data_IF_023105782601
#
_entry.id   IF_023105782601
#
_cell.length_a   1.000
_cell.length_b   1.000
_cell.length_c   1.000
_cell.angle_alpha   90.00
_cell.angle_beta   90.00
_cell.angle_gamma   90.00
#
_symmetry.space_group_name_H-M   'P 1'
#
loop_
_entity.id
_entity.type
_entity.pdbx_description
1 polymer ?
#
# COMPACT_ATOMS: atom_id res chain seq x y z
N UNK A 1 29.14 -10.10 16.37
CA UNK A 1 29.05 -9.47 14.79
C UNK A 1 30.60 -9.74 14.48
N UNK A 2 30.64 -10.94 13.25
CA UNK A 2 31.75 -10.84 12.65
C UNK A 2 32.65 -9.58 11.79
N UNK A 3 33.25 -9.13 12.32
CA UNK A 3 34.36 -8.24 11.32
C UNK A 3 34.56 -8.81 10.24
N UNK A 4 34.40 -8.09 9.09
CA UNK A 4 35.09 -8.74 7.62
C UNK A 4 36.83 -8.81 7.73
N UNK A 5 37.11 -9.58 7.52
CA UNK A 5 38.94 -9.34 7.44
C UNK A 5 39.33 -8.67 5.78
N UNK A 6 40.51 -7.85 6.25
CA UNK A 6 40.55 -7.09 5.14
C UNK A 6 41.12 -7.73 3.25
N UNK A 7 40.77 -8.74 3.78
CA UNK A 7 40.96 -9.86 2.42
C UNK A 7 39.87 -9.85 1.95
N UNK A 8 38.78 -9.99 2.50
CA UNK A 8 37.24 -10.33 2.09
C UNK A 8 36.42 -8.81 1.39
N UNK A 9 37.20 -7.71 2.14
CA UNK A 9 36.69 -6.80 1.66
C UNK A 9 37.10 -6.15 0.32
N UNK A 10 38.41 -6.11 0.08
CA UNK A 10 39.30 -6.09 -1.25
C UNK A 10 38.71 -6.89 -1.94
N UNK A 11 38.30 -8.48 -1.57
CA UNK A 11 37.60 -8.93 -2.61
C UNK A 11 35.86 -8.56 -3.31
N UNK A 12 35.10 -8.17 -1.69
CA UNK A 12 34.36 -7.89 -2.23
C UNK A 12 34.16 -6.46 -3.29
N UNK A 13 34.79 -5.21 -2.87
CA UNK A 13 35.31 -4.41 -3.46
C UNK A 13 35.03 -4.41 -5.01
N UNK A 14 36.15 -5.41 -5.54
CA UNK A 14 36.12 -5.70 -7.09
C UNK A 14 34.92 -6.19 -7.41
N UNK A 15 34.16 -6.46 -7.11
CA UNK A 15 32.88 -7.74 -7.66
C UNK A 15 31.86 -6.48 -7.92
N UNK A 16 31.74 -5.95 -6.26
CA UNK A 16 30.94 -4.30 -6.14
C UNK A 16 31.23 -3.18 -7.20
N UNK A 17 32.45 -2.89 -7.33
CA UNK A 17 32.72 -2.32 -8.50
C UNK A 17 32.37 -2.56 -9.91
N UNK A 18 32.55 -3.89 -10.47
CA UNK A 18 31.64 -4.12 -11.56
C UNK A 18 30.13 -4.18 -11.61
N UNK A 19 29.70 -4.93 -10.94
CA UNK A 19 28.19 -3.97 -10.89
C UNK A 19 27.84 -3.01 -10.71
N UNK A 20 28.27 -2.23 -9.98
CA UNK A 20 27.79 -0.75 -9.83
C UNK A 20 28.45 0.03 -11.08
N UNK A 21 28.90 -0.15 -12.21
CA UNK A 21 29.33 0.25 -13.21
C UNK A 21 27.98 -0.21 -13.87
N UNK A 22 27.41 -0.88 -14.43
CA UNK A 22 26.55 -1.32 -14.77
C UNK A 22 25.10 -0.72 -14.22
N UNK A 23 24.98 -0.54 -13.08
CA UNK A 23 24.02 0.35 -12.31
C UNK A 23 23.16 1.25 -12.39
N UNK A 24 22.31 1.57 -13.21
CA UNK A 24 21.73 2.54 -13.84
C UNK A 24 20.83 3.50 -12.60
N UNK A 25 20.64 4.80 -12.42
CA UNK A 25 19.30 5.21 -11.29
C UNK A 25 18.10 4.71 -11.81
N UNK A 26 17.80 3.51 -10.68
CA UNK A 26 16.07 3.51 -11.27
C UNK A 26 14.96 4.69 -10.98
N UNK A 27 15.53 5.75 -10.79
CA UNK A 27 14.53 7.01 -11.03
C UNK A 27 14.70 7.26 -12.01
N UNK A 28 16.40 7.40 -12.83
CA UNK A 28 16.16 7.87 -14.20
C UNK A 28 15.36 6.96 -15.11
N UNK A 29 15.86 5.66 -15.30
CA UNK A 29 15.05 4.55 -15.77
C UNK A 29 13.61 5.12 -16.12
N UNK A 30 12.91 4.74 -14.78
CA UNK A 30 11.20 5.32 -14.47
C UNK A 30 10.72 6.50 -15.31
N UNK A 31 11.75 7.82 -15.12
CA UNK A 31 11.20 8.93 -16.08
C UNK A 31 11.36 8.76 -17.77
N UNK A 32 12.30 7.69 -18.23
CA UNK A 32 12.71 7.53 -19.27
C UNK A 32 11.68 6.63 -19.65
N UNK A 33 11.45 6.22 -19.11
CA UNK A 33 10.39 5.21 -19.52
C UNK A 33 8.79 5.42 -19.63
N UNK A 34 8.61 6.63 -18.44
CA UNK A 34 7.17 7.32 -18.60
C UNK A 34 7.54 8.56 -19.69
N UNK A 35 8.45 9.00 -20.21
CA UNK A 35 8.19 9.82 -20.99
C UNK A 35 8.48 9.33 -22.36
N UNK A 36 8.68 7.74 -22.82
CA UNK A 36 8.07 7.09 -23.59
C UNK A 36 6.59 6.54 -24.10
N UNK A 37 5.87 6.65 -23.18
CA UNK A 37 4.78 6.44 -23.15
C UNK A 37 4.17 7.36 -24.64
N UNK A 38 3.17 6.08 -25.19
CA UNK A 38 2.52 6.75 -26.37
C UNK A 38 1.01 7.16 -26.14
N UNK A 39 0.68 7.49 -24.69
CA UNK A 39 -0.45 7.82 -24.45
C UNK A 39 -0.25 8.54 -23.31
N UNK A 40 -1.65 8.69 -22.80
CA UNK A 40 -2.11 9.75 -21.83
C UNK A 40 -1.85 8.76 -20.52
N UNK A 41 -1.31 8.55 -19.61
CA UNK A 41 -1.77 7.52 -18.39
C UNK A 41 -2.39 8.09 -17.17
N UNK A 42 -2.78 9.46 -17.13
CA UNK A 42 -3.86 10.10 -16.32
C UNK A 42 -5.39 9.46 -16.93
N UNK A 43 -5.49 10.05 -18.56
CA UNK A 43 -6.76 9.89 -19.16
C UNK A 43 -7.12 7.94 -19.06
N UNK A 44 -6.20 7.03 -19.15
CA UNK A 44 -6.18 5.57 -18.84
C UNK A 44 -6.57 5.47 -17.31
N UNK A 45 -5.57 6.25 -16.26
CA UNK A 45 -6.42 5.74 -15.26
C UNK A 45 -7.79 6.41 -14.63
N UNK A 46 -8.15 7.54 -15.13
CA UNK A 46 -9.55 7.35 -15.02
C UNK A 46 -10.54 6.64 -15.77
N UNK A 47 -10.14 6.39 -17.14
CA UNK A 47 -11.20 5.54 -17.68
C UNK A 47 -10.91 3.92 -16.97
N UNK A 48 -10.04 3.37 -16.61
CA UNK A 48 -10.46 2.26 -15.28
C UNK A 48 -10.85 1.89 -14.74
N UNK A 49 -10.73 3.53 -13.79
CA UNK A 49 -11.61 3.74 -12.40
C UNK A 49 -12.78 4.03 -12.55
N UNK A 50 -13.42 4.08 -13.45
CA UNK A 50 -14.78 4.76 -13.81
C UNK A 50 -15.35 5.71 -13.69
N UNK A 51 -14.22 6.93 -13.74
CA UNK A 51 -14.24 8.48 -13.84
C UNK A 51 -13.17 8.87 -13.01
N UNK A 52 -12.37 10.43 -12.98
CA UNK A 52 -11.85 11.12 -12.77
C UNK A 52 -12.23 11.09 -11.35
N UNK A 53 -13.85 11.24 -10.77
CA UNK A 53 -14.00 11.64 -8.96
C UNK A 53 -13.44 10.38 -8.44
N UNK A 54 -14.19 8.91 -8.73
CA UNK A 54 -14.00 7.98 -8.03
C UNK A 54 -12.02 7.46 -7.87
N UNK A 55 -11.30 8.40 -8.90
CA UNK A 55 -10.16 8.46 -9.00
C UNK A 55 -9.31 9.50 -7.41
N UNK A 56 -10.31 10.52 -7.74
CA UNK A 56 -9.80 11.37 -6.80
C UNK A 56 -10.64 11.13 -5.41
N UNK A 57 -11.62 10.70 -4.88
CA UNK A 57 -12.00 10.04 -3.65
C UNK A 57 -11.17 8.72 -3.10
N UNK A 58 -10.77 8.00 -3.72
CA UNK A 58 -9.86 6.78 -3.77
C UNK A 58 -8.70 7.40 -3.23
N UNK A 59 -8.32 8.55 -3.71
CA UNK A 59 -6.50 9.37 -3.60
C UNK A 59 -7.18 10.45 -2.06
N UNK A 60 -7.99 10.59 -2.10
CA UNK A 60 -8.51 11.67 -0.68
C UNK A 60 -8.65 10.33 0.26
N UNK A 61 -9.08 9.34 0.64
CA UNK A 61 -9.58 7.90 1.37
C UNK A 61 -7.98 7.62 1.56
N UNK A 62 -7.07 7.37 0.76
CA UNK A 62 -5.80 6.41 0.77
C UNK A 62 -5.12 7.84 1.86
N UNK A 63 -4.83 8.94 1.52
CA UNK A 63 -4.64 10.08 2.33
C UNK A 63 -4.88 9.84 3.75
N UNK A 64 -5.96 9.73 4.22
CA UNK A 64 -6.56 9.77 5.42
C UNK A 64 -6.59 8.37 6.09
N UNK A 65 -6.57 7.75 5.47
CA UNK A 65 -6.32 6.03 5.68
C UNK A 65 -4.82 5.79 5.98
N UNK A 66 -3.48 6.64 5.00
CA UNK A 66 -2.29 7.10 5.65
C UNK A 66 -2.19 7.72 7.16
N UNK A 67 -2.97 8.89 7.45
CA UNK A 67 -2.74 9.45 8.36
C UNK A 67 -3.24 8.84 9.88
N UNK A 68 -4.31 7.54 9.58
CA UNK A 68 -5.02 6.89 11.36
C UNK A 68 -3.44 6.40 11.56
N UNK A 69 -3.66 5.73 12.77
CA UNK A 69 -2.49 4.23 12.95
C UNK A 69 -2.88 3.11 12.83
N UNK A 70 -4.31 2.93 12.47
CA UNK A 70 -4.51 1.53 11.80
C UNK A 70 -4.37 1.34 10.45
N UNK A 71 -4.03 2.36 9.67
CA UNK A 71 -3.30 2.18 8.18
C UNK A 71 -1.73 2.15 8.09
N UNK A 72 -1.33 1.90 9.20
CA UNK A 72 -0.23 2.02 9.00
C UNK A 72 0.57 0.46 8.93
N UNK A 73 1.20 0.11 7.49
CA UNK A 73 1.69 -1.23 7.86
C UNK A 73 2.79 -1.34 7.34
N UNK A 74 3.81 -0.24 7.64
CA UNK A 74 5.08 -0.35 7.17
C UNK A 74 6.30 -1.77 8.02
N UNK A 75 5.51 -1.94 9.03
CA UNK A 75 6.22 -3.38 9.80
C UNK A 75 5.28 -4.25 9.26
N UNK A 76 4.71 -4.58 8.44
CA UNK A 76 3.93 -5.86 8.85
C UNK A 76 4.56 -7.10 8.83
N UNK A 77 5.92 -7.45 7.59
CA UNK A 77 6.57 -8.14 7.34
C UNK A 77 7.47 -8.53 8.71
N UNK A 78 7.44 -8.36 10.00
CA UNK A 78 8.18 -8.88 10.67
C UNK A 78 7.14 -8.81 12.20
N UNK A 79 5.87 -8.56 11.78
CA UNK A 79 4.58 -9.65 12.48
C UNK A 79 4.20 -10.72 12.39
N UNK A 80 4.41 -11.43 13.65
CA UNK A 80 3.67 -12.71 13.70
C UNK A 80 2.46 -12.69 13.05
N UNK A 81 1.95 -13.94 13.05
CA UNK A 81 0.26 -14.09 12.51
C UNK A 81 -0.82 -13.89 13.29
N UNK A 82 -0.75 -13.67 14.84
CA UNK A 82 -1.19 -13.26 16.06
C UNK A 82 -1.63 -11.75 15.56
N UNK A 83 -0.27 -11.11 15.34
CA UNK A 83 -0.22 -9.66 15.53
C UNK A 83 -0.68 -9.02 14.24
N UNK A 84 -0.63 -9.47 13.26
CA UNK A 84 -1.02 -9.28 11.73
C UNK A 84 -2.76 -9.54 12.26
N UNK A 85 -2.91 -10.65 12.81
CA UNK A 85 -4.80 -11.00 12.63
C UNK A 85 -4.93 -9.86 13.48
N UNK A 86 -4.63 -9.36 14.77
CA UNK A 86 -5.11 -8.17 15.63
C UNK A 86 -5.18 -6.86 14.78
N UNK A 87 -4.07 -6.62 14.07
CA UNK A 87 -3.75 -5.69 12.99
C UNK A 87 -5.27 -5.42 11.83
N UNK A 88 -5.74 -6.58 11.49
CA UNK A 88 -6.72 -6.58 10.59
C UNK A 88 -8.07 -6.09 11.82
N UNK A 89 -7.93 -6.27 12.80
CA UNK A 89 -9.46 -5.81 13.40
C UNK A 89 -9.54 -4.87 13.72
N UNK A 90 -8.16 -4.25 14.54
CA UNK A 90 -8.00 -2.82 14.77
C UNK A 90 -8.31 -1.71 13.61
N UNK A 91 -8.20 -2.03 12.53
CA UNK A 91 -8.42 -1.43 11.16
C UNK A 91 -9.72 -1.51 10.80
N UNK A 92 -10.54 -2.96 10.97
CA UNK A 92 -12.06 -2.89 10.84
C UNK A 92 -12.63 -1.95 12.26
N UNK A 93 -12.38 -1.95 12.71
CA UNK A 93 -12.93 -1.21 13.92
C UNK A 93 -12.76 0.18 13.86
N UNK A 94 -11.25 0.74 13.81
CA UNK A 94 -11.10 1.99 12.80
C UNK A 94 -11.69 2.67 11.86
N UNK A 95 -11.82 1.58 10.50
CA UNK A 95 -12.86 1.86 9.22
C UNK A 95 -14.30 1.97 10.07
N UNK A 96 -14.95 1.39 10.91
CA UNK A 96 -16.43 1.59 11.33
C UNK A 96 -16.44 2.55 12.17
N UNK A 97 -15.59 3.14 13.38
CA UNK A 97 -15.62 4.51 13.98
C UNK A 97 -15.70 5.44 12.93
N UNK A 98 -14.53 5.13 11.81
CA UNK A 98 -14.57 6.65 10.74
C UNK A 98 -15.77 6.91 10.09
N UNK A 99 -16.40 5.59 9.44
CA UNK A 99 -17.86 5.75 9.31
C UNK A 99 -18.75 6.12 9.72
N UNK A 100 -18.96 5.98 11.09
CA UNK A 100 -20.12 6.54 11.82
C UNK A 100 -19.53 8.09 12.12
N UNK A 101 -18.41 8.39 13.02
CA UNK A 101 -17.96 9.71 13.07
C UNK A 101 -18.45 10.97 11.89
N UNK A 102 -17.70 10.27 11.15
CA UNK A 102 -18.14 11.19 9.86
C UNK A 102 -19.11 11.10 9.23
N UNK A 103 -19.94 10.09 9.30
CA UNK A 103 -21.35 9.73 8.53
C UNK A 103 -20.80 9.36 6.71
N UNK A 104 -19.97 8.69 6.93
CA UNK A 104 -19.25 8.43 5.46
C UNK A 104 -20.31 7.27 5.03
N UNK A 105 -20.77 7.55 3.40
CA UNK A 105 -21.32 6.32 3.07
C UNK A 105 -20.56 5.01 2.83
N UNK A 106 -21.38 4.04 3.26
CA UNK A 106 -20.93 2.03 3.41
C UNK A 106 -19.73 2.14 2.31
N UNK A 107 -20.06 2.59 0.85
CA UNK A 107 -18.77 2.40 -0.24
C UNK A 107 -17.10 3.03 -0.15
N UNK A 108 -17.20 4.25 0.42
CA UNK A 108 -15.99 4.46 1.02
C UNK A 108 -15.43 3.77 2.30
N UNK A 109 -16.33 3.03 3.08
CA UNK A 109 -15.77 2.19 4.08
C UNK A 109 -15.63 1.37 3.17
N UNK A 110 -15.44 0.88 2.28
CA UNK A 110 -15.38 -0.55 1.35
C UNK A 110 -13.88 -0.42 1.17
N UNK A 111 -13.98 0.91 0.43
CA UNK A 111 -12.85 1.89 -0.28
C UNK A 111 -11.50 1.41 0.43
N UNK A 112 -11.85 2.08 2.08
CA UNK A 112 -11.09 2.23 2.88
C UNK A 112 -10.37 0.93 3.19
N UNK A 113 -11.10 -0.34 3.58
CA UNK A 113 -11.07 -1.89 3.65
C UNK A 113 -9.82 -2.36 2.92
N UNK A 114 -10.30 -1.83 0.99
CA UNK A 114 -9.17 -2.63 0.26
C UNK A 114 -8.10 -1.79 0.28
N UNK A 115 -7.91 -0.29 0.57
CA UNK A 115 -6.82 0.41 0.89
C UNK A 115 -6.06 -0.38 2.07
N UNK A 116 -6.22 -0.63 3.23
CA UNK A 116 -5.84 -0.94 4.60
C UNK A 116 -5.72 -2.26 4.18
N UNK A 117 -6.25 -3.02 3.21
CA UNK A 117 -5.64 -4.50 2.61
C UNK A 117 -4.59 -5.13 3.99
N UNK A 118 -5.01 -5.54 5.24
CA UNK A 118 -4.75 -6.32 6.22
C UNK A 118 -5.94 -7.32 6.22
N UNK A 119 -5.27 -8.99 6.15
CA UNK A 119 -6.18 -9.67 6.86
C UNK A 119 -6.84 -9.92 7.85
N UNK A 120 -8.42 -9.88 7.36
CA UNK A 120 -9.16 -9.84 8.16
C UNK A 120 -10.44 -10.46 8.64
N UNK A 121 -10.24 -11.77 8.23
CA UNK A 121 -11.46 -12.65 8.07
C UNK A 121 -13.32 -11.87 7.85
N UNK A 122 -12.96 -10.56 8.24
CA UNK A 122 -14.51 -9.93 7.93
C UNK A 122 -15.15 -10.08 6.46
N UNK A 123 -14.21 -10.07 5.79
CA UNK A 123 -14.24 -10.25 3.99
C UNK A 123 -15.58 -11.15 3.90
N UNK A 124 -15.87 -11.99 4.25
CA UNK A 124 -16.64 -13.14 4.40
C UNK A 124 -18.03 -11.81 4.55
N UNK A 125 -18.01 -11.94 6.14
CA UNK A 125 -19.09 -11.64 6.86
C UNK A 125 -19.49 -10.15 5.62
N UNK A 126 -18.90 -9.02 5.41
CA UNK A 126 -18.99 -7.99 4.29
C UNK A 126 -19.47 -8.07 2.95
N UNK A 127 -19.13 -9.41 2.44
CA UNK A 127 -19.53 -9.77 0.87
C UNK A 127 -20.33 -10.32 1.32
N UNK A 128 -20.99 -11.42 1.98
CA UNK A 128 -21.52 -12.70 1.89
C UNK A 128 -22.52 -11.81 3.05
N UNK A 129 -22.24 -11.61 4.02
CA UNK A 129 -23.69 -11.44 5.07
C UNK A 129 -24.46 -10.33 4.93
N UNK A 130 -24.12 -9.19 4.36
CA UNK A 130 -24.88 -8.24 4.61
C UNK A 130 -24.58 -7.36 5.61
N UNK A 131 -24.07 -6.00 5.57
CA UNK A 131 -24.38 -5.18 6.62
C UNK A 131 -26.02 -4.59 6.91
N UNK A 132 -26.47 -5.92 7.93
CA UNK A 132 -27.73 -5.03 8.28
C UNK A 132 -27.32 -4.49 9.50
N UNK A 133 -27.10 -3.02 9.80
CA UNK A 133 -26.81 -2.59 11.29
C UNK A 133 -28.33 -3.23 12.22
N UNK A 134 -27.80 -3.54 13.39
CA UNK A 134 -28.90 -3.12 14.46
C UNK A 134 -29.62 -2.24 14.50
#
# INVERSE_FOLDING_TARGET
MAHADSRTLALQERSTALVAIHGSDPRADIVAERNRASFDATQLLHLLNGGKEKVERRAELARQVAATPWGDKKNRHFLSREEEYVGGLRAALGIWAKIQDEKLPLEDGLMMRQLVDWPGGLELHIGVGGLSPP
#
